data_IF_286972346459
#
_entry.id   IF_286972346459
#
_cell.length_a   1.000
_cell.length_b   1.000
_cell.length_c   1.000
_cell.angle_alpha   90.00
_cell.angle_beta   90.00
_cell.angle_gamma   90.00
#
_symmetry.space_group_name_H-M   'P 1'
#
loop_
_entity.id
_entity.type
_entity.pdbx_description
1 polymer ?
#
# COMPACT_ATOMS: atom_id res chain seq x y z
N UNK A 1 -0.03 -30.80 -7.25
CA UNK A 1 -1.02 -30.59 -6.75
C UNK A 1 -1.49 -31.49 -6.22
N UNK A 2 -1.15 -30.95 -4.72
CA UNK A 2 -2.66 -31.91 -4.14
C UNK A 2 -3.88 -31.86 -4.49
N UNK A 3 -4.76 -32.50 -4.84
CA UNK A 3 -5.78 -32.74 -5.34
C UNK A 3 -6.78 -31.01 -4.26
N UNK A 4 -6.71 -30.09 -5.33
CA UNK A 4 -7.67 -28.97 -4.75
C UNK A 4 -8.93 -29.86 -3.35
N UNK A 5 -9.64 -30.18 -4.17
CA UNK A 5 -10.89 -30.74 -3.61
C UNK A 5 -10.99 -31.61 -2.56
N UNK A 6 -9.50 -32.24 -1.85
CA UNK A 6 -9.42 -32.30 -0.83
C UNK A 6 -9.48 -31.44 0.13
N UNK A 7 -9.61 -29.86 -0.03
CA UNK A 7 -9.09 -29.11 1.02
C UNK A 7 -10.29 -27.87 0.89
N UNK A 8 -11.07 -27.98 -0.51
CA UNK A 8 -12.34 -26.69 -0.64
C UNK A 8 -12.83 -27.42 -1.62
N UNK A 9 -14.12 -27.33 -0.82
CA UNK A 9 -15.64 -27.56 -2.32
C UNK A 9 -15.99 -26.14 -2.05
N UNK A 10 -17.31 -26.50 -3.54
CA UNK A 10 -18.29 -25.23 -3.78
C UNK A 10 -19.42 -25.62 -3.05
N UNK A 11 -20.57 -24.42 -2.30
CA UNK A 11 -21.11 -24.88 -1.91
C UNK A 11 -22.27 -23.43 -1.67
N UNK A 12 -23.24 -23.56 -2.79
CA UNK A 12 -24.38 -22.33 -3.51
C UNK A 12 -23.71 -21.17 -3.59
N UNK A 13 -22.85 -21.81 -4.58
CA UNK A 13 -21.88 -20.70 -5.36
C UNK A 13 -20.24 -20.16 -4.60
N UNK A 14 -20.46 -20.56 -3.42
CA UNK A 14 -19.27 -20.42 -2.86
C UNK A 14 -17.93 -21.12 -2.58
N UNK A 15 -17.07 -20.51 -2.11
CA UNK A 15 -15.88 -21.22 -1.43
C UNK A 15 -15.50 -21.94 -0.01
N UNK A 16 -15.74 -23.02 0.32
CA UNK A 16 -15.64 -23.62 1.52
C UNK A 16 -14.29 -24.53 1.89
N UNK A 17 -13.40 -23.88 2.13
CA UNK A 17 -12.62 -24.52 3.11
C UNK A 17 -12.68 -25.47 3.84
N UNK A 18 -12.60 -26.54 3.58
CA UNK A 18 -13.21 -28.07 4.71
C UNK A 18 -11.62 -28.79 5.57
N UNK A 19 -10.73 -28.76 4.52
CA UNK A 19 -9.35 -28.69 6.07
C UNK A 19 -8.57 -26.90 5.49
N UNK A 20 -8.19 -26.55 7.05
CA UNK A 20 -7.56 -25.20 7.01
C UNK A 20 -5.90 -25.83 6.92
N UNK A 21 -5.57 -26.80 7.27
CA UNK A 21 -4.62 -27.44 7.41
C UNK A 21 -3.46 -28.19 6.42
N UNK A 22 -4.55 -28.12 5.47
CA UNK A 22 -4.52 -28.54 4.16
C UNK A 22 -3.90 -27.65 3.10
N UNK A 23 -4.95 -26.73 2.95
CA UNK A 23 -4.90 -25.58 2.20
C UNK A 23 -3.60 -24.58 2.55
N UNK A 24 -3.12 -24.39 4.25
CA UNK A 24 -1.89 -24.25 4.31
C UNK A 24 -0.70 -24.66 4.10
N UNK A 25 -0.49 -25.91 3.77
CA UNK A 25 0.29 -26.69 3.64
C UNK A 25 0.37 -26.28 1.75
N UNK A 26 -0.79 -26.29 1.09
CA UNK A 26 -0.76 -26.37 -0.50
C UNK A 26 -0.80 -24.83 -0.91
N UNK A 27 -0.57 -23.87 0.12
CA UNK A 27 -0.73 -22.80 -0.30
C UNK A 27 0.88 -21.71 -1.16
N UNK A 28 1.70 -23.03 -0.60
CA UNK A 28 3.08 -22.25 -1.68
C UNK A 28 3.03 -22.30 -3.13
N UNK A 29 2.47 -23.33 -3.36
CA UNK A 29 2.48 -24.26 -4.63
C UNK A 29 1.39 -23.97 -5.54
N UNK A 30 0.16 -23.32 -4.49
CA UNK A 30 -1.15 -22.78 -5.47
C UNK A 30 -0.79 -20.90 -6.14
N UNK A 31 -0.43 -20.71 -5.48
CA UNK A 31 0.09 -19.23 -5.37
C UNK A 31 1.10 -19.15 -6.23
N UNK A 32 1.92 -19.83 -6.21
CA UNK A 32 3.21 -19.78 -7.69
C UNK A 32 2.32 -20.24 -8.93
N UNK A 33 1.30 -21.44 -8.83
CA UNK A 33 0.54 -21.61 -10.06
C UNK A 33 0.11 -20.24 -10.75
N UNK A 34 -1.11 -19.63 -9.30
CA UNK A 34 -1.31 -18.52 -10.15
C UNK A 34 -0.82 -17.47 -10.52
N UNK A 35 0.26 -16.73 -9.79
CA UNK A 35 0.89 -15.83 -10.64
C UNK A 35 1.51 -16.35 -11.82
N UNK A 36 2.26 -17.25 -11.79
CA UNK A 36 3.03 -17.92 -13.27
C UNK A 36 2.27 -18.40 -14.09
N UNK A 37 1.27 -18.68 -14.10
CA UNK A 37 0.23 -19.42 -14.58
C UNK A 37 0.34 -18.66 -16.17
N UNK A 38 0.68 -19.11 -17.46
CA UNK A 38 0.37 -18.47 -18.65
C UNK A 38 -1.11 -18.31 -19.07
N UNK A 39 -1.71 -18.89 -19.03
CA UNK A 39 -3.58 -18.94 -19.50
C UNK A 39 -3.77 -17.73 -18.07
N UNK A 40 -4.32 -16.67 -18.76
CA UNK A 40 -4.77 -15.71 -18.03
C UNK A 40 -6.36 -15.82 -17.11
N UNK A 41 -7.07 -16.28 -18.07
CA UNK A 41 -8.38 -16.90 -17.37
C UNK A 41 -8.17 -17.85 -15.71
N UNK A 42 -7.27 -18.49 -16.35
CA UNK A 42 -6.91 -19.43 -15.02
C UNK A 42 -6.06 -18.97 -13.70
N UNK A 43 -4.91 -18.31 -14.41
CA UNK A 43 -4.59 -17.22 -13.72
C UNK A 43 -5.22 -16.36 -12.70
N UNK A 44 -6.32 -15.70 -12.92
CA UNK A 44 -7.94 -15.11 -12.16
C UNK A 44 -8.62 -15.42 -11.84
N UNK A 45 -8.65 -16.85 -12.36
CA UNK A 45 -9.16 -18.09 -11.62
C UNK A 45 -8.36 -18.20 -10.11
N UNK A 46 -7.20 -19.16 -10.40
CA UNK A 46 -6.83 -19.39 -9.11
C UNK A 46 -6.31 -17.93 -8.19
N UNK A 47 -6.26 -16.97 -8.77
CA UNK A 47 -5.86 -15.45 -7.51
C UNK A 47 -7.44 -15.26 -7.12
N UNK A 48 -8.44 -15.42 -7.42
CA UNK A 48 -9.80 -15.47 -6.89
C UNK A 48 -10.14 -16.43 -5.97
N UNK A 49 -9.62 -17.96 -5.94
CA UNK A 49 -9.95 -19.35 -5.48
C UNK A 49 -8.91 -18.49 -4.55
N UNK A 50 -7.70 -18.63 -4.20
CA UNK A 50 -7.33 -17.88 -2.83
C UNK A 50 -7.76 -17.09 -2.20
N UNK A 51 -8.27 -16.14 -2.84
CA UNK A 51 -9.16 -14.69 -1.89
C UNK A 51 -10.25 -15.39 -1.32
N UNK A 52 -10.96 -16.22 -2.07
CA UNK A 52 -12.44 -16.60 -1.31
C UNK A 52 -11.97 -17.67 -0.47
N UNK A 53 -10.93 -18.06 -0.20
CA UNK A 53 -10.49 -19.08 0.43
C UNK A 53 -9.76 -18.53 1.69
N UNK A 54 -9.29 -17.53 1.76
CA UNK A 54 -8.66 -16.80 2.76
C UNK A 54 -10.00 -16.32 3.32
N UNK A 55 -11.33 -15.64 2.93
CA UNK A 55 -12.37 -15.32 3.56
C UNK A 55 -13.04 -16.36 4.29
N UNK A 56 -12.98 -17.28 3.79
CA UNK A 56 -13.97 -18.55 4.37
C UNK A 56 -13.48 -18.60 5.48
N UNK A 57 -12.06 -18.74 5.57
CA UNK A 57 -11.30 -19.06 6.74
C UNK A 57 -10.98 -17.81 8.04
N UNK A 58 -11.73 -16.74 7.59
CA UNK A 58 -11.70 -15.54 8.35
C UNK A 58 -10.23 -14.20 8.59
N UNK A 59 -9.82 -14.67 7.25
CA UNK A 59 -8.57 -13.79 7.18
C UNK A 59 -9.59 -12.39 5.93
N UNK A 60 -9.95 -11.55 6.55
CA UNK A 60 -10.97 -10.48 5.83
C UNK A 60 -10.18 -9.44 5.28
N UNK A 61 -10.37 -9.12 3.87
CA UNK A 61 -9.93 -7.97 3.11
C UNK A 61 -11.02 -6.56 3.91
N UNK A 62 -10.74 -5.69 4.32
CA UNK A 62 -11.09 -4.96 4.93
C UNK A 62 -10.72 -3.49 4.82
N UNK A 63 -11.94 -2.02 5.48
CA UNK A 63 -11.50 -0.82 5.21
C UNK A 63 -11.37 -0.30 6.91
N UNK A 64 -10.23 0.43 6.69
CA UNK A 64 -9.28 0.79 8.09
C UNK A 64 -10.27 1.87 8.14
N UNK A 65 -11.41 2.31 7.84
CA UNK A 65 -12.17 4.07 8.34
C UNK A 65 -12.51 3.77 9.22
N UNK A 66 -13.32 2.58 9.76
CA UNK A 66 -13.76 2.84 10.79
C UNK A 66 -12.71 3.08 12.05
N UNK A 67 -11.85 2.50 11.84
CA UNK A 67 -10.94 2.81 12.68
C UNK A 67 -10.21 4.17 12.80
N UNK A 68 -10.35 4.79 12.04
CA UNK A 68 -9.71 5.74 11.52
C UNK A 68 -10.39 7.08 11.92
N UNK A 69 -11.44 6.70 11.09
CA UNK A 69 -13.07 7.66 12.06
C UNK A 69 -12.53 7.36 13.87
N UNK A 70 -12.37 6.35 14.36
CA UNK A 70 -12.16 6.35 15.88
C UNK A 70 -11.09 7.42 16.49
N UNK A 71 -10.34 7.41 15.74
CA UNK A 71 -8.83 7.86 15.75
C UNK A 71 -9.41 9.28 15.72
N UNK A 72 -9.95 9.70 14.93
CA UNK A 72 -10.10 11.28 14.55
C UNK A 72 -11.25 11.88 15.69
N UNK A 73 -12.07 10.80 16.39
CA UNK A 73 -13.05 10.66 17.54
C UNK A 73 -12.20 11.15 18.73
N UNK A 74 -10.93 10.76 18.73
CA UNK A 74 -9.96 10.55 19.48
C UNK A 74 -10.72 9.42 20.83
N UNK A 75 -10.96 8.56 20.75
CA UNK A 75 -11.09 7.32 21.13
C UNK A 75 -10.06 6.22 21.21
N UNK A 76 -9.24 6.35 19.94
CA UNK A 76 -7.40 5.93 20.30
C UNK A 76 -6.32 6.83 20.29
N UNK A 77 -5.34 6.98 20.82
CA UNK A 77 -4.42 7.86 20.66
C UNK A 77 -2.81 7.28 20.89
N UNK A 78 -1.84 7.57 20.17
CA UNK A 78 -0.47 7.49 21.04
C UNK A 78 -0.04 6.04 19.87
N UNK A 79 -0.34 6.17 18.28
CA UNK A 79 0.62 5.04 17.84
C UNK A 79 0.15 5.98 16.11
N UNK A 80 1.10 5.32 14.94
CA UNK A 80 1.00 5.64 13.71
C UNK A 80 1.26 4.22 13.62
N UNK A 81 -0.01 4.52 12.19
CA UNK A 81 -0.10 2.63 11.35
C UNK A 81 1.13 2.74 10.63
N UNK A 82 1.78 1.80 10.36
CA UNK A 82 2.09 1.73 9.29
C UNK A 82 1.59 1.27 8.06
N UNK A 83 2.16 2.02 6.87
CA UNK A 83 1.79 1.49 5.57
C UNK A 83 3.09 0.64 4.32
N UNK A 84 2.84 -0.83 3.91
CA UNK A 84 3.91 -1.31 4.18
C UNK A 84 3.71 -1.36 2.25
N UNK A 85 4.82 -0.55 1.66
CA UNK A 85 4.42 -0.77 0.20
C UNK A 85 5.86 -2.30 -0.18
N UNK A 86 5.35 -3.21 -0.53
CA UNK A 86 5.70 -4.07 -0.77
C UNK A 86 6.54 -3.95 -2.30
N UNK A 87 7.48 -4.03 -2.87
CA UNK A 87 7.61 -3.94 -4.45
C UNK A 87 8.22 -5.40 -5.11
N UNK A 88 9.23 -6.02 -4.29
CA UNK A 88 9.61 -7.19 -4.72
C UNK A 88 9.33 -8.09 -3.33
N UNK A 89 9.15 -9.69 -3.69
CA UNK A 89 9.10 -10.85 -2.85
C UNK A 89 8.01 -10.23 -2.52
N UNK A 90 6.72 -10.28 -2.76
CA UNK A 90 5.76 -9.73 -1.92
C UNK A 90 5.37 -11.21 -1.50
N UNK A 91 5.46 -12.01 -1.73
CA UNK A 91 4.59 -13.32 -0.96
C UNK A 91 5.63 -13.72 0.23
N UNK A 92 6.83 -13.28 0.15
CA UNK A 92 7.86 -13.71 0.99
C UNK A 92 7.39 -12.70 2.20
N UNK A 93 7.96 -11.53 1.99
CA UNK A 93 7.85 -10.50 2.67
C UNK A 93 6.43 -10.08 3.48
N UNK A 94 5.09 -10.63 3.00
CA UNK A 94 4.28 -10.54 3.35
C UNK A 94 3.79 -11.51 4.70
N UNK A 95 4.38 -13.03 4.09
CA UNK A 95 4.72 -13.53 5.54
C UNK A 95 5.18 -13.20 6.55
N UNK A 96 6.20 -12.60 6.40
CA UNK A 96 7.09 -12.06 7.83
C UNK A 96 6.42 -11.13 8.43
N UNK A 97 5.61 -10.06 7.65
CA UNK A 97 5.03 -8.87 8.32
C UNK A 97 3.88 -9.44 9.01
N UNK A 98 3.36 -11.01 8.43
CA UNK A 98 1.87 -11.63 9.38
C UNK A 98 2.69 -12.19 10.63
N UNK A 99 3.67 -12.96 10.38
CA UNK A 99 4.15 -13.96 11.77
C UNK A 99 4.46 -12.88 12.68
N UNK A 100 5.51 -11.71 11.92
CA UNK A 100 6.15 -10.59 13.26
C UNK A 100 4.85 -10.07 13.81
N UNK A 101 3.60 -9.85 13.13
CA UNK A 101 1.92 -8.59 13.32
C UNK A 101 1.91 -9.66 14.51
N UNK A 102 1.79 -11.69 14.50
CA UNK A 102 1.13 -12.47 15.22
C UNK A 102 1.92 -12.44 16.58
N UNK A 103 3.17 -12.40 16.39
CA UNK A 103 4.04 -12.17 17.61
C UNK A 103 3.64 -11.24 18.32
N UNK A 104 3.53 -9.96 18.00
CA UNK A 104 3.57 -8.55 18.83
C UNK A 104 2.07 -8.15 18.93
N UNK A 105 1.13 -9.05 18.57
CA UNK A 105 -0.51 -8.78 18.44
C UNK A 105 -0.94 -7.44 17.97
N UNK A 106 0.04 -7.20 16.38
CA UNK A 106 -0.53 -5.89 15.82
C UNK A 106 -1.61 -6.14 15.28
N UNK A 107 -2.10 -5.30 15.18
CA UNK A 107 -3.78 -4.98 14.04
C UNK A 107 -3.82 -4.04 13.28
N UNK A 108 -3.16 -2.85 14.01
CA UNK A 108 -2.75 -1.84 13.17
C UNK A 108 -1.76 -1.63 11.84
N UNK A 109 -1.78 -2.11 10.94
CA UNK A 109 -1.03 -1.81 9.82
C UNK A 109 -1.21 -2.60 8.37
N UNK A 110 -0.69 -1.81 7.55
CA UNK A 110 -1.40 -1.85 6.36
C UNK A 110 -0.53 -2.52 4.92
N UNK A 111 -1.05 -2.98 4.09
CA UNK A 111 -0.11 -3.66 2.85
C UNK A 111 -1.18 -2.54 2.13
N UNK A 112 0.42 -1.91 1.06
CA UNK A 112 0.11 -1.05 0.07
C UNK A 112 1.30 -1.18 -1.38
N UNK A 113 0.39 -0.89 -2.16
CA UNK A 113 1.23 -0.53 -3.21
C UNK A 113 0.74 0.95 -3.82
N UNK A 114 1.04 1.50 -4.62
CA UNK A 114 1.43 2.69 -4.98
C UNK A 114 0.93 2.48 -6.61
N UNK A 115 0.25 4.03 -7.42
CA UNK A 115 0.09 3.06 -9.05
C UNK A 115 1.22 3.22 -9.86
N UNK A 116 2.18 3.86 -9.84
CA UNK A 116 3.24 3.64 -10.00
C UNK A 116 4.10 2.14 -10.05
N UNK A 117 3.94 1.63 -8.93
CA UNK A 117 3.90 0.60 -8.36
C UNK A 117 3.77 -0.97 -9.11
N UNK A 118 2.62 -0.53 -9.21
CA UNK A 118 1.54 -1.89 -9.82
C UNK A 118 2.34 -1.99 -11.16
N UNK A 119 2.66 -0.87 -11.99
CA UNK A 119 3.37 -0.87 -13.13
C UNK A 119 4.54 -1.70 -13.41
N UNK A 120 5.91 -0.97 -12.27
CA UNK A 120 7.51 -1.34 -12.91
C UNK A 120 7.34 -2.52 -12.11
N UNK A 121 6.60 -3.11 -11.00
CA UNK A 121 6.62 -4.25 -10.28
C UNK A 121 5.82 -5.62 -10.95
N UNK A 122 5.02 -5.33 -11.90
CA UNK A 122 3.85 -5.84 -12.50
C UNK A 122 2.89 -6.71 -11.88
N UNK A 123 2.64 -5.99 -10.38
CA UNK A 123 1.91 -6.49 -9.93
C UNK A 123 -0.11 -5.72 -9.60
N UNK A 124 -0.48 -6.04 -10.58
CA UNK A 124 -1.69 -5.95 -10.38
C UNK A 124 -2.53 -6.22 -9.40
N UNK A 125 -3.52 -5.50 -8.86
CA UNK A 125 -4.37 -5.53 -7.86
C UNK A 125 -4.49 -6.98 -6.92
N UNK A 126 -5.71 -7.64 -8.41
CA UNK A 126 -5.82 -8.92 -8.37
C UNK A 126 -4.64 -9.72 -7.67
N UNK A 127 -3.61 -10.06 -8.69
CA UNK A 127 -2.34 -10.33 -8.30
C UNK A 127 -1.94 -10.49 -6.15
N UNK A 128 -1.46 -8.69 -6.46
CA UNK A 128 -1.10 -8.63 -5.17
C UNK A 128 -1.99 -8.81 -4.25
N UNK A 129 -3.56 -8.91 -3.89
CA UNK A 129 -4.31 -8.95 -3.12
C UNK A 129 -4.01 -10.56 -3.05
N UNK A 130 -4.55 -11.35 -3.76
CA UNK A 130 -4.38 -12.90 -3.83
C UNK A 130 -2.74 -13.43 -2.82
N UNK A 131 -1.68 -12.32 -3.52
CA UNK A 131 -0.07 -13.18 -3.04
C UNK A 131 -0.31 -12.81 -1.27
N UNK A 132 -0.85 -11.57 -0.82
CA UNK A 132 -1.01 -11.06 0.84
C UNK A 132 -2.09 -11.54 1.17
N UNK A 133 -2.75 -12.50 0.88
CA UNK A 133 -3.84 -13.04 1.60
C UNK A 133 -3.09 -14.97 1.64
N UNK A 134 -2.87 -14.84 0.62
CA UNK A 134 -1.82 -15.93 0.72
C UNK A 134 -0.60 -16.29 1.66
N UNK A 135 -0.09 -15.52 2.00
CA UNK A 135 0.70 -15.01 3.09
C UNK A 135 0.20 -14.74 4.29
N UNK A 136 -1.07 -14.45 4.52
CA UNK A 136 -2.15 -15.05 5.40
C UNK A 136 -2.32 -15.95 5.95
N UNK A 137 -2.58 -17.04 4.74
CA UNK A 137 -3.43 -18.30 5.21
C UNK A 137 -1.89 -18.84 5.55
N UNK A 138 -0.95 -18.83 4.83
CA UNK A 138 -0.05 -19.85 4.80
C UNK A 138 0.58 -19.49 6.55
N UNK A 139 0.56 -18.15 7.21
CA UNK A 139 1.04 -17.59 8.31
C UNK A 139 -0.07 -18.03 9.35
N UNK A 140 -1.09 -18.10 9.34
CA UNK A 140 -3.04 -19.28 9.50
C UNK A 140 -3.08 -17.21 10.46
N UNK A 141 -3.11 -15.93 9.86
CA UNK A 141 -3.79 -14.97 10.34
C UNK A 141 -4.94 -15.29 10.63
N UNK A 142 -5.81 -14.43 11.16
CA UNK A 142 -6.59 -14.25 11.20
C UNK A 142 -7.73 -13.21 11.83
N UNK A 143 -8.31 -12.06 11.27
CA UNK A 143 -8.74 -10.95 11.33
C UNK A 143 -8.88 -10.26 10.10
N UNK A 144 -9.12 -8.65 10.12
CA UNK A 144 -8.98 -8.08 9.12
C UNK A 144 -7.80 -7.31 8.49
N UNK A 145 -7.62 -7.33 7.21
CA UNK A 145 -6.55 -7.23 6.44
C UNK A 145 -6.94 -6.17 5.64
N UNK A 146 -5.86 -5.15 5.74
CA UNK A 146 -6.29 -3.78 5.37
C UNK A 146 -5.14 -3.52 3.99
N UNK A 147 -5.74 -3.62 2.75
CA UNK A 147 -4.68 -3.74 1.42
C UNK A 147 -5.20 -2.26 0.88
N UNK A 148 -4.26 -1.33 0.39
CA UNK A 148 -4.04 0.32 0.15
C UNK A 148 -3.94 0.00 -1.29
N UNK A 149 -4.70 1.05 -2.02
CA UNK A 149 -3.94 1.71 -3.30
C UNK A 149 -3.25 2.94 -3.01
N UNK A 150 -1.89 3.22 -3.00
CA UNK A 150 -1.46 4.40 -2.67
C UNK A 150 -1.07 5.25 -3.76
N UNK A 151 -1.19 6.25 -3.71
CA UNK A 151 -1.10 7.17 -4.65
C UNK A 151 -1.59 7.19 -5.77
N UNK A 152 -3.18 6.57 -5.55
CA UNK A 152 -3.95 6.70 -7.20
C UNK A 152 -3.82 8.05 -7.27
N UNK A 153 -2.77 8.43 -8.13
CA UNK A 153 -2.57 10.05 -8.35
C UNK A 153 -2.87 10.42 -9.85
N UNK A 154 -3.42 11.65 -10.15
CA UNK A 154 -3.53 12.17 -11.54
C UNK A 154 -2.36 12.92 -11.72
N UNK A 155 -1.51 12.49 -13.19
CA UNK A 155 -0.63 13.27 -13.73
C UNK A 155 -1.27 14.39 -14.17
N UNK A 156 -0.28 15.84 -13.42
CA UNK A 156 -0.69 17.33 -13.84
C UNK A 156 -1.09 17.52 -15.34
N UNK A 157 0.65 16.89 -15.86
CA UNK A 157 1.25 16.43 -17.09
C UNK A 157 0.06 16.13 -18.08
N UNK A 158 -0.62 14.50 -17.92
CA UNK A 158 -1.43 13.83 -18.69
C UNK A 158 -2.78 14.62 -18.57
N UNK A 159 -3.44 14.99 -17.26
CA UNK A 159 -4.57 15.50 -17.06
C UNK A 159 -4.26 17.13 -18.16
N UNK A 160 -3.40 17.60 -18.16
CA UNK A 160 -3.32 19.02 -19.32
C UNK A 160 -3.54 18.58 -20.55
N UNK A 161 -2.87 17.28 -21.22
CA UNK A 161 -3.30 16.85 -22.43
C UNK A 161 -4.41 16.41 -22.51
N UNK A 162 -5.15 15.44 -21.57
CA UNK A 162 -6.40 15.22 -21.70
C UNK A 162 -6.95 15.08 -20.24
N UNK A 163 -8.01 15.72 -20.03
CA UNK A 163 -8.90 15.43 -18.47
C UNK A 163 -9.51 14.52 -18.88
N UNK A 164 -10.30 14.14 -19.57
CA UNK A 164 -11.26 12.81 -19.65
C UNK A 164 -10.33 11.42 -19.50
N UNK A 165 -9.40 11.83 -20.22
CA UNK A 165 -8.45 10.34 -20.40
C UNK A 165 -7.80 9.65 -19.33
N UNK A 166 -6.89 10.86 -18.25
CA UNK A 166 -6.36 10.80 -17.09
C UNK A 166 -7.28 10.34 -16.38
N UNK A 167 -8.52 10.99 -15.76
CA UNK A 167 -9.62 10.70 -15.26
C UNK A 167 -10.44 9.09 -15.54
N UNK A 168 -10.15 8.63 -16.22
CA UNK A 168 -10.78 7.60 -16.97
C UNK A 168 -10.24 6.57 -16.72
N UNK A 169 -8.67 6.64 -16.63
CA UNK A 169 -7.50 6.05 -16.65
C UNK A 169 -7.52 5.48 -14.78
N UNK A 170 -7.76 6.62 -14.09
CA UNK A 170 -8.06 6.54 -12.96
C UNK A 170 -9.23 5.78 -12.06
N UNK A 171 -10.25 6.09 -12.58
CA UNK A 171 -11.66 5.04 -12.37
C UNK A 171 -11.59 3.53 -12.30
N UNK A 172 -11.04 3.37 -14.17
CA UNK A 172 -10.48 2.06 -14.37
C UNK A 172 -9.33 1.32 -13.56
N UNK A 173 -8.64 2.10 -12.83
CA UNK A 173 -7.52 2.03 -11.94
C UNK A 173 -8.13 1.24 -9.95
N UNK A 174 -9.44 2.63 -9.84
CA UNK A 174 -10.33 1.89 -8.67
C UNK A 174 -10.99 1.27 -8.46
N UNK A 175 -11.68 1.19 -10.03
CA UNK A 175 -12.08 -0.28 -9.84
C UNK A 175 -11.75 -1.33 -9.84
N UNK A 176 -10.69 -1.54 -10.64
CA UNK A 176 -10.16 -3.07 -10.60
C UNK A 176 -9.26 -2.71 -9.02
N UNK A 177 -9.22 -1.93 -8.72
CA UNK A 177 -8.54 -2.15 -7.05
C UNK A 177 -9.70 -2.47 -5.99
N UNK A 178 -10.58 -1.82 -6.09
CA UNK A 178 -12.10 -2.23 -5.32
C UNK A 178 -12.95 -3.78 -5.69
N UNK A 179 -12.44 -4.43 -7.14
CA UNK A 179 -12.81 -5.49 -7.68
C UNK A 179 -11.74 -6.44 -6.89
N UNK A 180 -10.49 -6.03 -6.57
CA UNK A 180 -9.33 -6.59 -6.17
C UNK A 180 -9.90 -7.04 -4.40
N UNK A 181 -10.49 -6.09 -3.80
CA UNK A 181 -11.08 -5.69 -2.23
C UNK A 181 -9.78 -4.85 -1.91
N UNK A 182 -9.24 -4.20 -2.27
CA UNK A 182 -8.43 -2.79 -1.81
C UNK A 182 -9.78 -1.52 -1.17
N UNK A 183 -9.88 -2.16 0.03
CA UNK A 183 -10.95 -0.85 0.82
C UNK A 183 -10.31 0.35 1.50
N UNK A 184 -9.31 0.79 0.91
CA UNK A 184 -8.52 2.08 1.39
C UNK A 184 -7.55 2.46 0.00
N UNK A 185 -7.90 3.57 -0.59
CA UNK A 185 -7.64 4.48 -1.57
C UNK A 185 -7.29 5.35 -1.21
N UNK A 186 -5.68 6.19 -1.55
CA UNK A 186 -5.65 7.24 -1.68
C UNK A 186 -5.29 8.11 -2.89
N UNK A 187 -6.35 8.93 -3.03
CA UNK A 187 -6.18 9.94 -4.19
C UNK A 187 -4.86 11.14 -3.77
N UNK A 188 -4.19 11.24 -5.05
CA UNK A 188 -3.71 12.26 -5.06
C UNK A 188 -3.82 13.16 -6.18
N UNK A 189 -4.54 14.52 -6.20
CA UNK A 189 -4.89 15.43 -7.23
C UNK A 189 -3.60 16.65 -7.20
N UNK A 190 -2.43 16.47 -6.06
CA UNK A 190 -1.64 17.53 -5.31
C UNK A 190 -0.97 17.87 -6.76
N UNK A 191 -0.51 16.97 -7.61
CA UNK A 191 0.22 18.05 -8.69
C UNK A 191 -0.82 18.78 -9.79
N UNK A 192 -2.06 18.95 -9.39
CA UNK A 192 -3.17 19.67 -10.08
C UNK A 192 -3.06 20.94 -9.46
N UNK A 193 -2.14 21.21 -8.66
CA UNK A 193 -2.47 22.46 -8.22
C UNK A 193 -1.95 23.73 -8.97
N UNK A 194 -2.41 24.95 -8.88
CA UNK A 194 -2.12 26.08 -9.89
C UNK A 194 -2.08 26.55 -8.89
N UNK A 195 0.03 27.15 -9.08
CA UNK A 195 0.06 28.28 -7.89
C UNK A 195 0.19 29.63 -8.53
N UNK A 196 -0.19 29.86 -9.84
CA UNK A 196 -0.55 31.07 -10.73
C UNK A 196 -1.70 32.32 -10.13
N UNK A 197 -2.56 30.86 -9.38
CA UNK A 197 -3.85 31.34 -8.45
C UNK A 197 -3.47 32.71 -7.49
N UNK A 198 -4.51 33.56 -7.04
CA UNK A 198 -3.90 34.49 -6.03
C UNK A 198 -4.21 34.36 -4.54
N UNK A 199 -5.03 33.28 -5.12
CA UNK A 199 -5.16 32.81 -3.64
C UNK A 199 -4.97 31.32 -2.70
N UNK A 200 -4.56 31.06 -1.88
CA UNK A 200 -4.63 29.39 -1.99
C UNK A 200 -5.91 29.01 -2.35
N UNK A 201 -6.83 28.99 -1.32
CA UNK A 201 -7.92 28.45 -1.83
C UNK A 201 -8.57 28.37 -3.48
N UNK A 202 -7.88 29.16 -4.21
CA UNK A 202 -7.95 29.36 -5.76
C UNK A 202 -6.59 28.08 -6.23
N UNK A 203 -6.11 28.19 -5.77
CA UNK A 203 -5.00 27.60 -5.91
C UNK A 203 -4.73 25.67 -5.85
N UNK A 204 -5.81 25.44 -4.75
CA UNK A 204 -6.33 23.86 -4.38
C UNK A 204 -7.40 23.58 -5.05
N UNK A 205 -7.88 24.54 -5.85
CA UNK A 205 -9.15 24.47 -6.48
C UNK A 205 -9.32 23.27 -7.04
N UNK A 206 -8.23 22.74 -8.53
CA UNK A 206 -8.02 21.62 -9.21
C UNK A 206 -8.29 20.49 -8.05
N UNK A 207 -7.44 19.88 -7.15
CA UNK A 207 -7.25 19.04 -5.78
C UNK A 207 -8.29 18.80 -5.30
N UNK A 208 -8.90 19.93 -4.55
CA UNK A 208 -10.12 19.57 -3.81
C UNK A 208 -11.36 18.81 -4.44
N UNK A 209 -11.33 19.57 -5.90
CA UNK A 209 -12.66 19.15 -6.65
C UNK A 209 -12.23 17.73 -7.43
N UNK A 210 -11.29 17.89 -7.78
CA UNK A 210 -11.12 15.99 -8.65
C UNK A 210 -11.02 15.16 -7.34
N UNK A 211 -10.61 15.73 -6.27
CA UNK A 211 -10.44 14.39 -5.07
C UNK A 211 -11.63 14.06 -4.59
N UNK A 212 -12.96 15.28 -4.73
CA UNK A 212 -14.33 15.07 -4.50
C UNK A 212 -15.10 14.38 -5.98
N UNK A 213 -14.50 14.69 -7.01
CA UNK A 213 -15.11 13.51 -7.89
C UNK A 213 -14.59 12.01 -7.64
N UNK A 214 -13.46 11.82 -7.33
CA UNK A 214 -13.06 10.88 -7.45
C UNK A 214 -13.36 9.97 -5.68
N UNK A 215 -13.88 10.39 -5.15
CA UNK A 215 -14.14 10.24 -3.71
C UNK A 215 -15.53 9.85 -4.16
N UNK A 216 -16.69 10.29 -4.97
CA UNK A 216 -17.94 10.32 -5.16
C UNK A 216 -17.99 8.98 -6.30
N UNK A 217 -17.05 8.46 -7.12
CA UNK A 217 -16.86 7.73 -7.79
C UNK A 217 -16.93 5.96 -6.97
N UNK A 218 -15.81 6.46 -5.95
CA UNK A 218 -15.70 5.58 -5.13
C UNK A 218 -16.63 5.15 -4.42
N UNK A 219 -17.66 6.13 -3.57
CA UNK A 219 -18.97 6.04 -2.95
C UNK A 219 -19.76 4.84 -4.11
N UNK A 220 -19.99 5.54 -5.50
CA UNK A 220 -20.47 4.80 -6.45
C UNK A 220 -20.73 3.13 -6.25
N UNK A 221 -19.13 2.81 -6.07
CA UNK A 221 -18.88 1.48 -6.84
C UNK A 221 -17.99 0.50 -5.50
N UNK A 222 -17.95 1.61 -4.45
CA UNK A 222 -17.71 0.46 -3.39
C UNK A 222 -19.07 -0.83 -2.71
N UNK A 223 -18.49 -2.30 -2.38
CA UNK A 223 -19.54 -2.59 -1.78
C UNK A 223 -20.22 -2.35 -0.98
N UNK A 224 -21.82 -2.72 -0.50
CA UNK A 224 -22.62 -2.29 0.09
C UNK A 224 -22.05 -3.22 1.28
N UNK A 225 -22.02 -2.66 2.48
CA UNK A 225 -21.47 -2.78 3.76
C UNK A 225 -20.01 -2.34 3.93
N UNK A 226 -19.28 -1.85 3.01
CA UNK A 226 -18.03 -1.57 3.24
C UNK A 226 -18.26 -0.13 2.69
N UNK A 227 -17.64 0.82 3.39
CA UNK A 227 -16.92 2.04 3.38
C UNK A 227 -15.59 2.01 3.09
N UNK A 228 -15.21 2.28 1.97
CA UNK A 228 -14.01 2.40 1.63
C UNK A 228 -13.08 3.94 2.57
N UNK A 229 -11.79 3.03 2.73
CA UNK A 229 -10.93 4.30 3.55
C UNK A 229 -10.77 5.49 2.44
N UNK A 230 -10.65 6.83 2.55
CA UNK A 230 -10.38 7.35 0.75
C UNK A 230 -9.84 8.35 2.29
N UNK A 231 -7.89 8.76 1.37
CA UNK A 231 -7.28 9.65 2.25
C UNK A 231 -7.03 10.53 0.87
N UNK A 232 -6.99 11.83 1.05
CA UNK A 232 -6.23 12.61 0.06
C UNK A 232 -5.22 13.38 0.08
N UNK A 233 -4.82 13.99 -0.58
CA UNK A 233 -3.02 14.60 -0.34
C UNK A 233 -3.40 16.23 -0.60
N UNK A 234 -2.17 17.17 0.32
CA UNK A 234 -1.92 17.97 -0.50
C UNK A 234 -0.12 18.50 -0.20
N UNK A 235 0.43 19.46 -0.71
CA UNK A 235 1.67 19.53 -1.64
C UNK A 235 2.42 18.57 -1.98
N UNK A 236 3.17 18.78 -3.24
CA UNK A 236 3.87 17.89 -4.33
C UNK A 236 5.09 17.24 -3.44
N UNK A 237 4.92 16.12 -3.20
CA UNK A 237 6.29 15.41 -2.52
C UNK A 237 7.55 15.83 -3.03
N UNK A 238 8.44 16.35 -2.66
CA UNK A 238 9.77 16.96 -3.15
C UNK A 238 9.91 18.73 -3.18
N UNK A 239 8.68 19.28 -3.07
CA UNK A 239 8.46 20.67 -3.05
C UNK A 239 8.70 21.27 -1.44
N UNK A 240 7.91 22.64 -1.27
CA UNK A 240 7.85 22.82 -0.04
C UNK A 240 7.19 22.20 0.89
N UNK A 241 7.25 22.18 2.06
CA UNK A 241 6.23 22.12 3.37
C UNK A 241 5.26 22.46 3.63
N UNK A 242 4.30 21.43 3.59
CA UNK A 242 2.38 21.94 3.14
C UNK A 242 2.69 23.26 4.51
N UNK A 243 1.42 23.63 4.30
CA UNK A 243 0.93 24.61 5.27
C UNK A 243 -0.56 24.42 5.75
N UNK A 244 -0.90 24.62 7.09
CA UNK A 244 -2.00 24.62 7.46
C UNK A 244 -3.01 25.29 6.83
N UNK A 245 -2.80 26.73 6.31
CA UNK A 245 -3.24 27.34 5.12
C UNK A 245 -4.01 26.37 4.11
N UNK A 246 -3.41 26.11 3.61
CA UNK A 246 -3.33 24.59 2.23
C UNK A 246 -4.07 24.01 2.44
N UNK A 247 -4.22 23.33 3.89
CA UNK A 247 -5.29 22.38 4.15
C UNK A 247 -6.53 22.54 5.24
N UNK A 248 -6.42 23.87 5.39
CA UNK A 248 -7.98 24.20 5.74
C UNK A 248 -8.48 24.30 4.59
N UNK A 249 -7.91 25.42 3.47
CA UNK A 249 -8.36 25.60 1.84
C UNK A 249 -8.50 24.47 0.97
N UNK A 250 -7.94 22.87 0.94
CA UNK A 250 -8.18 21.76 1.04
C UNK A 250 -9.00 21.42 1.17
N UNK A 251 -9.24 21.17 2.91
CA UNK A 251 -10.87 20.26 3.40
C UNK A 251 -11.99 20.92 2.98
N UNK A 252 -11.73 22.47 3.43
CA UNK A 252 -12.98 23.36 3.08
C UNK A 252 -13.57 23.03 1.66
N UNK A 253 -12.35 23.56 0.61
CA UNK A 253 -13.54 23.20 -0.39
C UNK A 253 -13.68 21.56 -1.26
N UNK A 254 -13.07 21.02 -0.57
CA UNK A 254 -13.70 19.12 -0.74
C UNK A 254 -14.90 19.47 0.00
N UNK A 255 -15.04 19.65 1.52
CA UNK A 255 -16.14 19.44 2.12
C UNK A 255 -17.78 20.57 1.03
N UNK A 256 -17.69 21.53 0.41
CA UNK A 256 -18.36 22.52 -0.08
C UNK A 256 -18.44 21.58 -1.72
N UNK A 257 -17.59 20.84 -1.92
CA UNK A 257 -17.58 20.13 -3.30
C UNK A 257 -18.59 18.36 -3.13
N UNK A 258 -17.63 18.08 -2.04
CA UNK A 258 -18.17 16.50 -1.65
C UNK A 258 -19.56 16.13 -1.49
N UNK A 259 -20.27 14.93 -1.74
CA UNK A 259 -20.96 14.93 -1.52
C UNK A 259 -21.83 14.46 0.10
N UNK A 260 -22.21 15.79 0.94
CA UNK A 260 -22.29 15.59 2.49
C UNK A 260 -23.29 14.49 3.30
N UNK A 261 -23.81 13.86 2.12
CA UNK A 261 -24.79 12.64 2.48
C UNK A 261 -23.31 11.42 2.38
N UNK A 262 -22.26 11.41 1.86
CA UNK A 262 -21.34 10.08 1.67
C UNK A 262 -20.52 10.69 2.85
N UNK A 263 -19.59 8.93 3.65
CA UNK A 263 -18.42 9.30 3.82
C UNK A 263 -17.29 9.90 3.14
N UNK A 264 -17.07 10.78 3.46
CA UNK A 264 -15.71 12.16 3.36
C UNK A 264 -14.24 10.90 3.70
N UNK A 265 -13.04 11.64 3.62
CA UNK A 265 -12.07 11.48 3.51
C UNK A 265 -12.07 10.96 4.93
N UNK A 266 -10.68 10.51 5.06
CA UNK A 266 -10.73 9.54 6.89
C UNK A 266 -8.76 10.10 6.98
N UNK A 267 -8.07 10.36 6.45
CA UNK A 267 -6.49 10.88 6.29
C UNK A 267 -6.11 11.76 5.43
N UNK A 268 -4.78 12.54 5.65
CA UNK A 268 -4.79 13.32 4.79
C UNK A 268 -2.99 13.57 4.63
N UNK A 269 -2.77 13.07 3.24
CA UNK A 269 -0.75 13.21 3.06
C UNK A 269 -0.95 14.61 3.06
N UNK A 270 0.55 15.09 3.54
CA UNK A 270 1.26 15.81 3.59
C UNK A 270 3.11 16.09 3.29
N UNK A 271 2.90 17.04 3.12
CA UNK A 271 4.86 17.56 2.25
C UNK A 271 5.50 17.57 3.91
N UNK A 272 6.30 17.28 3.95
CA UNK A 272 6.95 17.97 5.98
C UNK A 272 9.06 17.73 5.32
N UNK A 273 8.86 17.95 3.89
CA UNK A 273 10.41 17.86 3.71
C UNK A 273 11.11 16.91 3.51
N UNK A 274 10.33 15.90 2.99
CA UNK A 274 10.25 14.55 2.59
C UNK A 274 10.85 14.46 1.36
N UNK A 275 11.60 13.45 0.59
CA UNK A 275 11.97 13.27 -0.91
C UNK A 275 11.95 11.35 -0.84
N UNK A 276 10.76 10.74 -1.84
CA UNK A 276 10.63 9.49 -1.67
C UNK A 276 11.98 8.35 -2.29
N UNK A 277 12.17 7.28 -1.24
CA UNK A 277 13.48 6.77 -1.68
C UNK A 277 14.74 7.59 -1.00
N UNK A 278 14.43 8.85 -0.49
CA UNK A 278 15.72 9.12 0.20
C UNK A 278 16.68 10.35 -0.99
N UNK A 279 17.66 10.88 -1.07
CA UNK A 279 18.38 11.55 -2.22
C UNK A 279 20.00 11.21 -2.03
N UNK A 280 20.50 10.84 -3.31
CA UNK A 280 21.95 9.56 -3.11
C UNK A 280 22.61 10.79 -3.63
N UNK A 281 23.88 10.54 -2.57
CA UNK A 281 25.09 11.39 -2.86
C UNK A 281 25.74 11.05 -4.01
N UNK A 282 26.55 12.02 -4.34
CA UNK A 282 27.41 11.47 -5.46
C UNK A 282 28.57 10.48 -5.07
N UNK A 283 29.35 10.20 -4.15
CA UNK A 283 29.89 9.06 -2.81
C UNK A 283 28.81 7.62 -2.89
N UNK A 284 27.36 7.88 -3.48
CA UNK A 284 26.96 6.82 -3.01
C UNK A 284 25.73 6.23 -1.64
N UNK A 285 26.26 7.89 -1.04
CA UNK A 285 25.61 7.33 0.36
C UNK A 285 24.37 8.26 0.27
N UNK A 286 23.50 7.86 1.52
CA UNK A 286 22.13 8.63 1.28
C UNK A 286 22.34 9.79 1.92
N UNK A 287 21.97 10.80 1.67
CA UNK A 287 21.74 11.81 2.55
C UNK A 287 20.79 12.01 3.56
N UNK A 288 21.24 13.27 4.88
CA UNK A 288 20.08 12.95 5.79
C UNK A 288 19.19 14.00 5.69
N UNK A 289 18.03 13.67 5.46
CA UNK A 289 16.73 13.97 5.09
C UNK A 289 16.14 14.47 6.73
N UNK A 290 15.93 15.95 6.56
CA UNK A 290 15.10 15.79 8.30
C UNK A 290 13.74 16.38 8.03
N UNK A 291 13.14 15.81 8.98
CA UNK A 291 11.33 16.27 8.47
C UNK A 291 11.23 17.26 9.59
N UNK A 292 10.37 17.85 9.61
CA UNK A 292 9.47 18.86 9.87
C UNK A 292 8.65 18.52 10.97
N UNK A 293 9.16 17.77 12.21
CA UNK A 293 7.97 17.24 12.69
C UNK A 293 7.06 17.94 13.78
N UNK A 294 7.44 19.98 13.74
CA UNK A 294 6.56 20.64 14.31
C UNK A 294 5.18 20.72 13.04
N UNK A 295 5.83 21.23 11.71
CA UNK A 295 4.63 21.20 10.51
C UNK A 295 3.83 20.13 10.92
N UNK A 296 3.98 18.76 10.72
CA UNK A 296 3.36 17.38 10.86
C UNK A 296 2.76 17.53 12.20
N UNK A 297 2.88 18.03 13.40
CA UNK A 297 2.30 17.98 14.09
C UNK A 297 1.04 18.82 14.10
N UNK A 298 1.34 19.89 13.64
CA UNK A 298 0.92 21.28 13.56
C UNK A 298 -0.45 20.64 12.35
N UNK A 299 -0.03 20.24 11.34
CA UNK A 299 -1.26 19.19 10.14
C UNK A 299 -1.67 18.59 10.69
N UNK A 300 -1.29 17.62 11.62
CA UNK A 300 -2.34 16.34 12.21
C UNK A 300 -2.93 16.71 13.09
N UNK A 301 -2.71 17.61 13.91
CA UNK A 301 -4.02 18.70 14.89
C UNK A 301 -5.20 19.69 13.95
N UNK A 302 -4.42 19.65 12.99
CA UNK A 302 -5.57 20.63 12.33
C UNK A 302 -6.35 19.45 11.87
N UNK A 303 -5.91 18.50 11.20
CA UNK A 303 -6.75 17.47 10.22
C UNK A 303 -7.51 16.81 11.52
N UNK A 304 -7.11 16.66 12.69
CA UNK A 304 -7.95 15.76 13.76
C UNK A 304 -8.85 16.63 14.46
N UNK A 305 -8.22 18.20 15.04
CA UNK A 305 -9.49 18.76 16.04
C UNK A 305 -10.37 19.75 15.13
N UNK A 306 -10.08 20.08 13.73
CA UNK A 306 -11.15 20.80 12.97
C UNK A 306 -11.95 20.16 11.97
N UNK A 307 -11.64 18.89 11.52
CA UNK A 307 -12.05 18.16 10.27
C UNK A 307 -12.79 16.77 11.36
N UNK A 308 -12.33 16.42 12.09
CA UNK A 308 -12.42 14.63 12.71
C UNK A 308 -11.66 13.65 11.58
N UNK A 309 -10.69 13.92 10.54
CA UNK A 309 -9.71 12.92 10.53
C UNK A 309 -8.70 12.87 11.38
N UNK A 310 -8.13 11.20 10.92
CA UNK A 310 -7.36 10.37 11.71
C UNK A 310 -6.08 11.32 12.39
N UNK A 311 -5.66 12.04 11.03
CA UNK A 311 -4.42 13.12 11.58
C UNK A 311 -4.04 12.89 9.68
N UNK A 312 -2.63 13.43 9.64
CA UNK A 312 -1.55 13.48 8.99
C UNK A 312 -1.22 11.81 8.76
N UNK A 313 -0.79 11.90 7.30
CA UNK A 313 -0.06 10.88 6.93
C UNK A 313 1.34 11.10 6.12
N UNK A 314 2.52 10.42 6.80
CA UNK A 314 3.92 11.24 6.03
C UNK A 314 4.35 9.96 5.12
N UNK A 315 4.65 10.93 4.15
CA UNK A 315 5.57 10.19 2.76
C UNK A 315 6.55 9.52 3.04
N UNK A 316 8.00 8.78 2.57
CA UNK A 316 9.10 9.03 2.55
C UNK A 316 9.91 8.84 3.26
N UNK A 317 9.50 8.09 5.08
CA UNK A 317 10.06 7.67 5.86
C UNK A 317 11.06 6.86 5.82
N UNK A 318 10.97 5.99 5.05
CA UNK A 318 11.62 4.46 4.92
C UNK A 318 13.31 4.48 5.37
N UNK A 319 13.91 5.61 4.82
CA UNK A 319 15.38 5.93 4.69
C UNK A 319 15.90 6.38 6.47
N UNK A 320 14.82 7.00 7.07
CA UNK A 320 15.28 7.34 8.02
C UNK A 320 16.00 6.79 8.89
N UNK A 321 16.82 7.33 10.22
CA UNK A 321 17.49 6.61 11.41
C UNK A 321 15.98 6.51 12.30
N UNK A 322 16.65 5.18 13.15
CA UNK A 322 15.59 4.67 14.07
C UNK A 322 14.87 5.31 14.77
N UNK A 323 15.94 6.42 15.63
CA UNK A 323 15.47 7.17 15.98
C UNK A 323 14.51 8.32 16.19
N UNK A 324 14.07 8.41 14.49
CA UNK A 324 13.08 8.75 14.06
C UNK A 324 11.57 8.76 14.20
N UNK A 325 11.34 7.30 14.25
CA UNK A 325 9.98 6.90 14.32
C UNK A 325 9.51 7.15 15.04
N UNK A 326 9.95 7.09 16.90
CA UNK A 326 8.87 7.71 17.30
C UNK A 326 8.47 9.10 17.53
N UNK A 327 9.21 10.05 17.00
CA UNK A 327 8.67 11.46 16.53
C UNK A 327 7.35 11.25 15.60
N UNK A 328 6.86 9.80 14.93
CA UNK A 328 5.88 10.12 14.27
C UNK A 328 4.54 9.62 14.78
N UNK A 329 4.71 9.38 15.98
CA UNK A 329 4.15 8.47 17.15
C UNK A 329 3.93 10.49 18.07
N UNK A 330 4.71 10.67 18.32
CA UNK A 330 4.42 12.51 19.35
C UNK A 330 3.90 13.32 18.52
N UNK A 331 3.99 13.18 17.37
CA UNK A 331 3.52 14.15 16.32
C UNK A 331 2.11 14.21 15.79
N UNK A 332 1.30 13.34 16.59
CA UNK A 332 0.30 12.57 15.88
C UNK A 332 0.04 12.13 15.20
N UNK A 333 0.95 11.68 13.89
CA UNK A 333 0.91 11.54 12.35
C UNK A 333 -0.35 9.97 12.60
N UNK A 334 -0.95 9.79 11.93
CA UNK A 334 -1.88 8.97 12.03
C UNK A 334 -1.53 7.61 10.97
N UNK A 335 -0.64 7.77 9.99
CA UNK A 335 0.12 7.05 9.30
C UNK A 335 1.04 7.11 8.89
N UNK A 336 2.30 6.00 8.72
CA UNK A 336 3.22 6.42 7.61
C UNK A 336 3.68 5.07 6.43
N UNK A 337 4.00 5.92 5.42
CA UNK A 337 4.54 4.98 3.97
C UNK A 337 6.25 4.48 4.14
N UNK A 338 5.75 3.23 3.76
CA UNK A 338 7.42 2.71 4.20
C UNK A 338 7.71 2.00 3.19
N UNK A 339 9.09 2.35 2.01
CA UNK A 339 9.11 1.18 0.59
C UNK A 339 10.34 0.78 0.37
N UNK A 340 10.94 1.79 0.21
CA UNK A 340 12.45 1.95 -0.10
C UNK A 340 13.61 1.19 1.02
N UNK A 341 13.67 1.54 2.17
CA UNK A 341 14.06 0.97 3.24
C UNK A 341 13.71 -0.88 3.34
N UNK A 342 12.52 -1.38 2.56
CA UNK A 342 12.41 -2.46 2.69
C UNK A 342 13.66 -3.26 1.61
N UNK A 343 13.23 -2.49 0.33
CA UNK A 343 13.69 -2.82 -0.94
C UNK A 343 15.61 -2.59 -0.67
N UNK A 344 15.96 -2.17 -0.03
CA UNK A 344 17.05 -1.59 0.14
C UNK A 344 18.02 -2.94 1.10
N UNK A 345 17.21 -2.93 1.59
CA UNK A 345 17.36 -4.46 3.10
C UNK A 345 17.21 -5.89 1.77
N UNK A 346 16.45 -5.93 1.18
CA UNK A 346 16.41 -7.19 -0.11
C UNK A 346 17.73 -7.01 -0.99
N UNK A 347 18.46 -5.83 -1.27
CA UNK A 347 18.99 -5.90 -2.40
C UNK A 347 20.71 -5.89 -1.55
N UNK A 348 20.69 -5.28 -0.57
CA UNK A 348 22.15 -4.68 0.13
C UNK A 348 22.22 -6.02 1.32
N UNK A 349 21.22 -7.08 1.21
CA UNK A 349 21.69 -8.20 1.88
C UNK A 349 22.97 -9.31 1.99
N UNK A 350 23.20 -9.32 2.57
CA UNK A 350 24.44 -10.53 2.39
C UNK A 350 23.91 -11.38 2.22
N UNK A 351 22.81 -12.45 2.24
CA UNK A 351 22.59 -13.54 1.48
C UNK A 351 22.03 -13.22 -0.37
N UNK A 352 21.88 -11.98 -0.04
CA UNK A 352 21.76 -11.79 -1.79
C UNK A 352 22.95 -12.34 -2.93
N UNK A 353 22.68 -13.24 -3.24
CA UNK A 353 24.02 -13.84 -4.43
C UNK A 353 24.18 -12.41 -5.19
N UNK A 354 25.68 -12.48 -5.47
CA UNK A 354 25.96 -11.35 -6.47
C UNK A 354 26.16 -11.68 -7.82
N UNK A 355 26.13 -12.88 -8.52
CA UNK A 355 25.55 -12.85 -9.52
C UNK A 355 24.29 -12.74 -9.70
N UNK A 356 23.50 -12.88 -9.59
CA UNK A 356 22.21 -12.21 -9.33
C UNK A 356 21.64 -11.23 -9.26
N UNK A 357 22.14 -10.37 -8.46
CA UNK A 357 22.04 -9.05 -7.90
C UNK A 357 22.93 -8.48 -9.17
N UNK A 358 23.93 -8.94 -10.10
CA UNK A 358 24.99 -8.31 -10.91
C UNK A 358 23.67 -8.31 -11.67
N UNK A 359 22.99 -9.37 -12.77
CA UNK A 359 22.02 -9.84 -13.71
C UNK A 359 21.02 -8.81 -13.49
N UNK A 360 20.36 -8.38 -12.59
CA UNK A 360 19.30 -7.56 -12.27
C UNK A 360 19.56 -6.30 -12.31
N UNK A 361 20.88 -5.44 -12.14
CA UNK A 361 21.68 -4.49 -12.45
C UNK A 361 22.46 -4.15 -14.16
N UNK A 362 22.65 -5.41 -14.54
CA UNK A 362 22.71 -5.34 -15.97
C UNK A 362 21.37 -4.97 -16.49
N UNK A 363 20.65 -5.97 -16.62
CA UNK A 363 19.29 -5.52 -17.21
C UNK A 363 18.56 -4.38 -16.95
N UNK A 364 18.60 -3.56 -15.82
CA UNK A 364 18.47 -1.72 -15.13
C UNK A 364 19.44 -1.45 -16.32
N UNK A 365 20.78 -1.78 -16.61
CA UNK A 365 21.40 -0.72 -16.83
C UNK A 365 21.42 -0.52 -18.57
N UNK A 366 20.84 -1.57 -19.09
CA UNK A 366 19.68 -2.27 -20.79
C UNK A 366 18.78 -1.17 -20.97
N UNK A 367 17.77 -2.25 -20.15
CA UNK A 367 16.39 -1.09 -20.20
C UNK A 367 16.31 -0.29 -19.91
N UNK A 368 16.41 0.59 -19.06
CA UNK A 368 16.29 1.82 -18.05
C UNK A 368 17.35 3.05 -18.64
N UNK A 369 18.27 2.58 -19.81
CA UNK A 369 19.41 3.59 -20.11
C UNK A 369 19.12 4.81 -20.24
N UNK A 370 17.81 5.12 -20.70
CA UNK A 370 17.15 6.59 -21.29
C UNK A 370 16.83 7.35 -19.85
N UNK A 371 16.65 6.53 -18.93
CA UNK A 371 16.29 7.34 -17.75
C UNK A 371 17.80 7.99 -16.62
N UNK A 372 19.02 7.33 -17.26
CA UNK A 372 19.98 7.86 -16.78
C UNK A 372 19.83 9.27 -17.34
N UNK A 373 19.73 10.37 -15.87
CA UNK A 373 19.96 12.15 -16.08
C UNK A 373 22.09 12.60 -16.37
N UNK A 374 21.38 13.40 -16.80
CA UNK A 374 23.27 13.91 -17.47
C UNK A 374 23.54 14.10 -16.13
N UNK A 375 24.94 13.80 -16.24
CA UNK A 375 25.39 14.00 -14.86
C UNK A 375 25.56 13.34 -13.41
N UNK A 376 24.72 12.75 -13.98
CA UNK A 376 24.24 11.32 -12.81
C UNK A 376 25.50 9.77 -12.88
N UNK A 377 25.80 9.85 -11.48
CA UNK A 377 26.60 8.82 -11.36
C UNK A 377 25.68 7.10 -11.77
N UNK A 378 26.61 6.20 -12.07
CA UNK A 378 26.07 4.23 -12.02
C UNK A 378 25.27 4.34 -10.75
N UNK A 379 25.98 4.80 -9.47
CA UNK A 379 25.33 4.27 -8.05
C UNK A 379 23.96 4.76 -8.28
N UNK A 380 23.99 5.82 -8.76
CA UNK A 380 22.86 6.84 -8.52
C UNK A 380 22.00 6.87 -9.50
N UNK A 381 22.10 6.17 -10.41
CA UNK A 381 20.86 5.82 -11.08
C UNK A 381 20.65 4.63 -11.01
N UNK A 382 21.18 3.19 -10.67
CA UNK A 382 21.10 2.03 -9.93
C UNK A 382 20.03 1.89 -9.03
N UNK A 383 20.33 3.06 -7.94
CA UNK A 383 20.07 3.14 -7.07
C UNK A 383 18.37 3.46 -6.82
N UNK A 384 18.07 4.78 -7.94
CA UNK A 384 16.79 4.96 -8.34
C UNK A 384 15.81 3.97 -9.24
N UNK A 385 16.18 3.23 -10.01
CA UNK A 385 16.02 2.19 -10.71
C UNK A 385 15.79 0.89 -10.30
N UNK A 386 16.63 0.53 -9.57
CA UNK A 386 16.64 -0.72 -9.11
C UNK A 386 14.75 -1.27 -8.71
N UNK A 387 14.54 -0.65 -8.36
CA UNK A 387 13.16 -0.94 -7.71
C UNK A 387 12.26 -1.91 -8.85
N UNK A 388 12.60 -1.29 -10.13
CA UNK A 388 12.05 -1.95 -11.68
C UNK A 388 12.89 -3.14 -11.97
N UNK A 389 13.78 -3.95 -11.29
CA UNK A 389 14.28 -5.18 -11.15
C UNK A 389 13.43 -5.98 -11.17
N UNK A 390 12.05 -6.05 -10.04
CA UNK A 390 11.03 -6.97 -9.49
C UNK A 390 10.12 -7.58 -10.29
N UNK A 391 10.10 -6.22 -10.91
CA UNK A 391 9.09 -6.80 -12.48
C UNK A 391 9.04 -7.76 -13.56
N UNK A 392 10.13 -7.25 -14.10
CA UNK A 392 10.30 -8.24 -15.25
C UNK A 392 11.20 -9.20 -14.52
N UNK A 393 11.91 -9.24 -13.54
CA UNK A 393 12.56 -10.55 -13.47
C UNK A 393 11.49 -11.20 -12.10
N UNK A 394 10.57 -10.59 -11.50
CA UNK A 394 9.63 -11.35 -11.10
C UNK A 394 9.89 -12.94 -10.69
N UNK A 395 10.15 -13.69 -11.66
CA UNK A 395 9.97 -15.14 -11.66
C UNK A 395 11.33 -15.23 -11.22
N UNK A 396 12.44 -14.91 -11.36
CA UNK A 396 13.90 -15.36 -10.91
C UNK A 396 13.66 -14.84 -9.69
N UNK A 397 13.48 -13.60 -8.99
CA UNK A 397 13.18 -13.53 -7.69
C UNK A 397 12.28 -14.22 -6.72
N UNK A 398 11.04 -14.69 -7.31
CA UNK A 398 10.73 -16.06 -6.66
C UNK A 398 11.27 -17.14 -6.56
N UNK A 399 12.10 -17.89 -7.28
CA UNK A 399 12.95 -18.88 -7.43
C UNK A 399 14.24 -18.83 -6.84
N UNK A 400 14.79 -17.98 -6.20
CA UNK A 400 15.35 -17.50 -5.44
C UNK A 400 15.73 -18.71 -4.42
N UNK A 401 16.71 -19.51 -3.89
CA UNK A 401 17.28 -20.62 -3.11
C UNK A 401 16.20 -20.01 -1.78
N UNK A 402 15.76 -21.58 -1.16
CA UNK A 402 15.25 -20.81 0.10
C UNK A 402 15.48 -20.50 1.33
N UNK A 403 17.12 -20.83 1.45
CA UNK A 403 17.86 -19.99 2.10
C UNK A 403 18.73 -18.99 2.25
N UNK A 404 18.47 -18.41 1.00
CA UNK A 404 18.67 -17.35 0.10
C UNK A 404 17.14 -15.91 0.64
N UNK A 405 16.24 -16.94 0.78
CA UNK A 405 15.22 -15.78 0.59
C UNK A 405 15.12 -15.86 2.53
N UNK A 406 15.49 -17.29 3.06
CA UNK A 406 15.02 -17.18 4.76
C UNK A 406 16.32 -15.98 5.30
N UNK A 407 17.16 -16.09 4.91
CA UNK A 407 18.27 -15.02 5.31
C UNK A 407 17.61 -13.28 5.26
N UNK A 408 17.17 -12.97 3.93
CA UNK A 408 16.75 -12.16 3.32
C UNK A 408 15.42 -11.81 4.67
N UNK A 409 14.50 -12.75 4.50
CA UNK A 409 13.20 -12.51 4.94
C UNK A 409 13.82 -12.51 6.79
N UNK A 410 14.56 -12.89 7.23
CA UNK A 410 15.25 -12.57 8.52
C UNK A 410 15.61 -11.06 8.74
N UNK A 411 16.50 -10.37 8.03
CA UNK A 411 16.26 -9.09 7.92
C UNK A 411 15.78 -7.87 7.99
N UNK A 412 14.39 -8.24 7.04
CA UNK A 412 13.48 -7.64 7.02
C UNK A 412 12.08 -8.26 8.26
N UNK A 413 12.37 -9.29 9.04
CA UNK A 413 11.78 -9.62 10.33
C UNK A 413 12.05 -8.62 11.30
N UNK A 414 13.40 -8.43 11.56
CA UNK A 414 13.85 -7.61 12.76
C UNK A 414 13.57 -6.05 12.01
N UNK A 415 13.62 -5.41 11.04
CA UNK A 415 13.34 -4.35 10.91
C UNK A 415 11.52 -4.10 11.03
N UNK A 416 10.58 -5.19 10.54
CA UNK A 416 8.99 -5.12 10.57
C UNK A 416 9.06 -5.15 12.30
N UNK A 417 9.66 -5.78 13.38
CA UNK A 417 9.52 -5.57 14.71
C UNK A 417 10.05 -4.21 15.49
N UNK A 418 11.01 -3.89 14.62
CA UNK A 418 11.53 -2.58 15.07
C UNK A 418 10.26 -1.60 14.62
N UNK A 419 10.05 -1.32 13.59
CA UNK A 419 8.54 -0.24 12.95
C UNK A 419 7.64 -0.34 14.05
N UNK A 420 6.89 -1.63 14.36
CA UNK A 420 5.92 -2.23 15.23
C UNK A 420 6.52 -1.36 16.69
N UNK A 421 7.29 -1.35 16.97
CA UNK A 421 7.90 -1.05 18.30
C UNK A 421 7.60 0.45 18.34
N UNK A 422 8.09 1.03 17.61
CA UNK A 422 8.68 2.20 17.34
C UNK A 422 7.26 3.46 16.83
N UNK A 423 6.78 3.03 16.20
CA UNK A 423 5.25 3.11 15.69
C UNK A 423 3.95 3.00 16.69
N UNK A 424 4.74 2.28 17.79
CA UNK A 424 3.88 2.04 18.80
C UNK A 424 1.99 1.53 18.28
N UNK A 425 2.38 0.32 17.22
CA UNK A 425 1.28 -0.36 17.06
C UNK A 425 1.36 -1.98 17.73
N UNK A 426 2.22 -2.09 18.90
CA UNK A 426 1.86 -3.13 19.65
C UNK A 426 0.88 -3.70 20.46
N UNK A 427 0.15 -4.50 20.33
CA UNK A 427 -1.31 -4.83 21.11
C UNK A 427 -2.06 -4.48 20.46
N UNK A 428 -2.18 -3.73 19.44
CA UNK A 428 -3.30 -3.15 18.71
C UNK A 428 -4.52 -3.96 17.82
N UNK A 429 -4.18 -5.30 18.26
CA UNK A 429 -4.95 -6.39 17.46
C UNK A 429 -6.51 -6.20 17.78
N UNK A 430 -6.48 -5.71 19.37
CA UNK A 430 -7.97 -6.01 20.09
C UNK A 430 -8.67 -4.68 19.55
N UNK A 431 -7.86 -3.37 19.58
CA UNK A 431 -8.72 -2.10 19.81
C UNK A 431 -9.12 -2.23 17.77
N UNK A 432 -8.76 -2.16 16.82
CA UNK A 432 -8.69 -2.58 15.29
C UNK A 432 -10.14 -3.76 15.46
N UNK A 433 -10.05 -4.90 16.05
CA UNK A 433 -11.11 -6.22 16.12
C UNK A 433 -12.63 -5.47 16.56
N UNK A 434 -11.95 -4.39 17.17
CA UNK A 434 -13.52 -4.04 17.67
C UNK A 434 -14.34 -2.51 17.26
N UNK A 435 -13.14 -2.11 16.14
CA UNK A 435 -13.57 -1.14 15.23
C UNK A 435 -13.54 -1.53 13.95
N UNK A 436 -13.40 -2.64 13.32
CA UNK A 436 -13.54 -2.73 11.71
C UNK A 436 -14.64 -3.92 12.20
N UNK A 437 -15.32 -3.99 11.04
CA UNK A 437 -16.32 -4.96 11.09
C UNK A 437 -15.82 -6.62 10.41
N UNK A 438 -16.78 -6.92 10.73
CA UNK A 438 -16.23 -8.64 9.80
C UNK A 438 -17.30 -8.82 8.40
N UNK A 439 -17.17 -7.59 7.84
CA UNK A 439 -17.89 -7.77 6.47
C UNK A 439 -17.53 -8.26 5.28
N UNK A 440 -17.80 -9.50 5.16
CA UNK A 440 -17.45 -10.04 3.85
C UNK A 440 -18.13 -9.99 2.57
N UNK A 441 -17.56 -9.11 1.43
CA UNK A 441 -18.27 -9.10 0.25
C UNK A 441 -17.72 -10.57 -0.71
N UNK A 442 -19.14 -11.28 -0.79
CA UNK A 442 -18.89 -12.48 -1.24
C UNK A 442 -18.43 -12.08 -3.06
N UNK A 443 -17.63 -13.01 -3.69
CA UNK A 443 -17.85 -12.75 -5.21
C UNK A 443 -18.04 -13.67 -5.81
N UNK A 444 -18.67 -13.68 -7.03
CA UNK A 444 -18.95 -15.17 -7.92
C UNK A 444 -17.95 -15.49 -8.46
N UNK A 445 -17.47 -16.70 -8.05
CA UNK A 445 -16.40 -17.98 -8.66
C UNK A 445 -16.16 -18.20 -9.89
N UNK A 446 -15.80 -17.94 -11.12
CA UNK A 446 -15.16 -17.66 -12.07
C UNK A 446 -15.62 -19.55 -12.43
N UNK A 447 -16.57 -19.88 -13.75
CA UNK A 447 -16.89 -21.39 -14.15
C UNK A 447 -15.02 -22.29 -14.26
N UNK A 448 -14.18 -21.61 -14.42
CA UNK A 448 -12.42 -21.87 -14.26
C UNK A 448 -12.46 -22.96 -13.10
N UNK A 449 -12.53 -22.00 -12.09
CA UNK A 449 -12.70 -22.53 -10.50
C UNK A 449 -13.50 -23.84 -10.33
N UNK A 450 -15.08 -23.79 -10.97
CA UNK A 450 -15.55 -24.86 -10.76
C UNK A 450 -15.22 -25.98 -11.75
N UNK A 451 -14.27 -26.27 -12.59
CA UNK A 451 -14.03 -26.73 -13.36
C UNK A 451 -12.41 -27.80 -12.78
N UNK A 452 -11.80 -26.68 -11.63
CA UNK A 452 -10.61 -27.39 -10.98
C UNK A 452 -11.03 -27.76 -9.82
N UNK A 453 -12.33 -27.79 -9.19
CA UNK A 453 -12.86 -28.10 -7.96
C UNK A 453 -13.97 -29.10 -8.55
#
# INVERSE_FOLDING_TARGET
MGNIKEFIKISDNLIKVTNKEALRASIDELIFQAVFNQNEEEKKALLRLIIEAAKDIGIIPSSINEFYKDIGKGKYKGFTVPAINIRGLTYDSARTVFRKAKEMSVGAFIFEIARSEIGYTAQRPLEYSAVVLAAAIREGFEGPVFIQGDHFQISGKRYIESQQAEIDYLHGLIKEAIDAEFYNIDIDASTTVDLSKPTVKEQQKPNYTITAALTNYIREIEPKGIAVSVGGEIGEIGKSNSTVEELKAFLDGFGETANKNQTGLSKISVQTGTSHGGVVLPDGTLAQIKIDFDTLKKLSDAARNEYSLSGAVQHGASTLPESAFGKFVESGCSEVHLATGFQNIIYDSAHMPSDFKSEVYEFIKKEFSKEKKEGQTEEQFIYSTRKKGFGSLKKRWWELPKEVKTGIMAELEERFGLLFEKLNVVNTRDIVNRSVGRNIIIKEIPDTVRRMI
#
